data_IF_037656859965
#
_entry.id   IF_037656859965
#
_cell.length_a   1.000
_cell.length_b   1.000
_cell.length_c   1.000
_cell.angle_alpha   90.00
_cell.angle_beta   90.00
_cell.angle_gamma   90.00
#
_symmetry.space_group_name_H-M   'P 1'
#
loop_
_entity.id
_entity.type
_entity.pdbx_description
1 polymer ?
#
# COMPACT_ATOMS: atom_id res chain seq x y z
N UNK A 1 -42.21 48.19 -19.57
CA UNK A 1 -42.53 46.76 -18.89
C UNK A 1 -41.23 46.31 -19.44
N UNK A 2 -40.76 45.47 -18.51
CA UNK A 2 -39.32 44.26 -18.88
C UNK A 2 -39.12 44.04 -18.00
N UNK A 3 -39.72 42.85 -17.68
CA UNK A 3 -39.29 41.75 -16.41
C UNK A 3 -38.00 40.85 -17.05
N UNK A 4 -36.72 40.86 -17.00
CA UNK A 4 -35.86 40.21 -17.35
C UNK A 4 -36.13 38.92 -15.90
N UNK A 5 -36.22 37.74 -16.53
CA UNK A 5 -35.95 36.23 -16.38
C UNK A 5 -34.67 35.97 -16.14
N UNK A 6 -34.41 35.54 -15.23
CA UNK A 6 -32.71 34.77 -14.39
C UNK A 6 -32.58 33.75 -14.82
N UNK A 7 -32.51 32.68 -15.15
CA UNK A 7 -32.38 31.52 -15.62
C UNK A 7 -31.33 30.63 -15.14
N UNK A 8 -31.81 30.27 -13.43
CA UNK A 8 -30.69 29.87 -12.43
C UNK A 8 -30.34 28.33 -13.03
N UNK A 9 -29.23 28.06 -13.47
CA UNK A 9 -28.70 26.60 -14.08
C UNK A 9 -27.92 26.48 -12.84
N UNK A 10 -28.97 25.23 -12.40
CA UNK A 10 -28.66 23.73 -11.35
C UNK A 10 -27.63 22.48 -12.00
N UNK A 11 -26.66 23.00 -11.24
CA UNK A 11 -25.41 21.79 -11.73
C UNK A 11 -25.78 20.73 -10.52
N UNK A 12 -26.26 19.26 -11.18
CA UNK A 12 -26.24 18.29 -10.05
C UNK A 12 -25.27 17.87 -9.72
N UNK A 13 -24.12 18.12 -8.66
CA UNK A 13 -22.69 17.06 -8.63
C UNK A 13 -23.35 15.51 -8.51
N UNK A 14 -23.00 15.11 -9.57
CA UNK A 14 -23.23 13.63 -9.60
C UNK A 14 -22.27 12.44 -8.66
N UNK A 15 -22.79 12.33 -7.80
CA UNK A 15 -21.77 11.67 -6.22
C UNK A 15 -21.67 10.34 -6.63
N UNK A 16 -20.56 9.95 -7.07
CA UNK A 16 -19.81 8.39 -7.35
C UNK A 16 -20.64 7.94 -6.46
N UNK A 17 -21.42 6.52 -6.43
CA UNK A 17 -21.32 5.69 -5.55
C UNK A 17 -20.25 5.02 -4.91
N UNK A 18 -19.54 5.11 -4.38
CA UNK A 18 -17.88 4.44 -3.74
C UNK A 18 -18.72 2.81 -3.84
N UNK A 19 -18.00 1.49 -4.34
CA UNK A 19 -18.54 0.20 -4.02
C UNK A 19 -18.35 0.26 -2.36
N UNK A 20 -19.82 -0.57 -1.78
CA UNK A 20 -20.27 -0.89 -0.29
C UNK A 20 -18.66 -1.60 0.03
N UNK A 21 -18.53 -2.91 -0.79
CA UNK A 21 -17.61 -3.95 -0.88
C UNK A 21 -16.36 -4.26 -1.81
N UNK A 22 -15.25 -4.51 -1.43
CA UNK A 22 -14.38 -4.81 -2.75
C UNK A 22 -13.81 -6.01 -2.23
N UNK A 23 -13.04 -6.79 -3.21
CA UNK A 23 -12.25 -8.37 -2.55
C UNK A 23 -10.76 -7.47 -2.18
N UNK A 24 -10.08 -7.45 -1.45
CA UNK A 24 -8.69 -7.74 -1.13
C UNK A 24 -7.84 -8.96 -1.32
N UNK A 25 -8.39 -9.92 -2.61
CA UNK A 25 -7.96 -11.53 -2.02
C UNK A 25 -6.57 -11.09 -3.23
N UNK A 26 -6.39 -10.84 -3.74
CA UNK A 26 -4.91 -10.39 -4.21
C UNK A 26 -4.05 -9.11 -4.47
N UNK A 27 -3.61 -9.16 -2.98
CA UNK A 27 -2.99 -7.93 -2.37
C UNK A 27 -1.36 -7.55 -3.48
N UNK A 28 -1.15 -6.18 -3.87
CA UNK A 28 -0.03 -5.94 -4.89
C UNK A 28 -1.15 -5.39 -6.47
N UNK A 29 -2.55 -6.39 -6.50
CA UNK A 29 -2.58 -5.98 -8.12
C UNK A 29 -3.47 -4.78 -7.91
N UNK A 30 -3.86 -4.10 -7.60
CA UNK A 30 -4.50 -3.04 -7.58
C UNK A 30 -4.00 -1.78 -6.36
N UNK A 31 -2.88 -1.63 -7.04
CA UNK A 31 -2.03 -0.69 -5.94
C UNK A 31 -2.29 0.40 -5.64
N UNK A 32 -2.33 1.35 -4.34
CA UNK A 32 -2.77 2.82 -4.88
C UNK A 32 -1.50 3.41 -5.36
N UNK A 33 -1.70 4.47 -6.17
CA UNK A 33 -0.68 5.16 -7.07
C UNK A 33 -0.51 7.03 -6.67
N UNK A 34 -1.47 7.21 -5.45
CA UNK A 34 -1.79 8.52 -5.48
C UNK A 34 -0.51 8.97 -4.41
N UNK A 35 -0.99 10.12 -3.43
CA UNK A 35 0.26 10.62 -2.65
C UNK A 35 -1.16 9.86 -1.33
N UNK A 36 0.16 8.95 -0.23
CA UNK A 36 -0.46 8.35 0.41
C UNK A 36 -1.24 9.74 2.00
N UNK A 37 -0.03 10.47 1.91
CA UNK A 37 -0.65 11.45 2.71
C UNK A 37 -2.20 12.13 2.74
N UNK A 38 -2.42 12.52 1.25
CA UNK A 38 -3.70 13.28 0.95
C UNK A 38 -4.95 11.95 0.40
N UNK A 39 -4.37 11.04 0.59
CA UNK A 39 -5.49 10.01 0.75
C UNK A 39 -6.72 10.71 2.20
N UNK A 40 -5.48 10.96 2.98
CA UNK A 40 -6.40 10.91 4.32
C UNK A 40 -7.20 11.98 4.37
N UNK A 41 -7.12 12.76 3.45
CA UNK A 41 -8.33 13.95 3.29
C UNK A 41 -9.88 13.55 2.44
N UNK A 42 -10.30 12.03 1.60
CA UNK A 42 -11.23 11.27 1.66
C UNK A 42 -12.03 10.98 2.78
N UNK A 43 -11.21 10.78 4.07
CA UNK A 43 -12.00 10.66 5.94
C UNK A 43 -12.68 11.47 6.34
N UNK A 44 -14.04 11.88 5.47
CA UNK A 44 -14.48 13.00 6.10
C UNK A 44 -15.45 13.43 7.32
N UNK A 45 -15.41 12.08 8.37
CA UNK A 45 -15.72 11.67 9.38
C UNK A 45 -14.14 12.29 10.63
N UNK A 46 -12.76 11.75 10.61
CA UNK A 46 -12.37 12.14 10.81
C UNK A 46 -11.93 13.84 10.89
N UNK A 47 -11.94 14.36 12.00
CA UNK A 47 -11.97 15.50 12.47
C UNK A 47 -10.77 16.63 11.15
N UNK A 48 -10.56 17.19 10.69
CA UNK A 48 -9.63 18.40 9.58
C UNK A 48 -8.61 18.23 10.49
N UNK A 49 -8.20 18.72 12.10
CA UNK A 49 -7.23 19.19 12.69
C UNK A 49 -6.07 17.57 13.07
N UNK A 50 -7.77 16.97 12.95
CA UNK A 50 -6.93 15.36 12.99
C UNK A 50 -6.11 14.69 11.75
N UNK A 51 -6.94 15.16 10.58
CA UNK A 51 -6.11 14.59 9.48
C UNK A 51 -5.08 15.17 9.09
N UNK A 52 -4.90 16.41 9.20
CA UNK A 52 -3.34 17.62 9.46
C UNK A 52 -2.33 16.72 10.17
N UNK A 53 -2.43 16.35 11.44
CA UNK A 53 -1.48 15.76 12.20
C UNK A 53 -1.68 14.19 11.61
N UNK A 54 -2.35 13.66 11.26
CA UNK A 54 -1.74 12.10 10.69
C UNK A 54 -1.12 12.18 9.51
N UNK A 55 -1.22 13.18 8.45
CA UNK A 55 -0.99 13.53 7.38
C UNK A 55 0.96 14.05 7.97
N UNK A 56 1.06 14.68 8.68
CA UNK A 56 2.30 15.32 9.24
C UNK A 56 3.08 14.00 9.47
N UNK A 57 2.38 13.25 10.17
CA UNK A 57 3.15 12.06 10.78
C UNK A 57 3.82 11.32 9.67
N UNK A 58 2.63 10.97 8.84
CA UNK A 58 2.82 10.01 7.65
C UNK A 58 4.06 10.37 6.83
N UNK A 59 4.05 12.02 6.78
CA UNK A 59 5.69 12.17 6.22
C UNK A 59 6.72 12.05 6.39
N UNK A 60 6.74 12.36 7.80
CA UNK A 60 7.74 12.38 8.76
C UNK A 60 8.05 10.62 9.38
N UNK A 61 7.23 9.50 8.41
CA UNK A 61 7.20 8.39 8.46
C UNK A 61 7.18 7.83 10.27
N UNK A 62 6.60 8.34 11.31
CA UNK A 62 6.60 8.69 12.40
C UNK A 62 5.01 7.33 12.41
N UNK A 63 5.03 6.57 12.46
CA UNK A 63 4.20 5.12 12.66
C UNK A 63 4.38 4.61 14.24
N UNK A 64 2.78 4.24 14.70
CA UNK A 64 2.97 3.78 16.14
C UNK A 64 2.61 2.68 15.93
N UNK A 65 2.70 1.90 14.85
CA UNK A 65 2.96 0.26 14.91
C UNK A 65 3.15 -0.62 13.48
N UNK A 66 3.87 -1.86 13.36
CA UNK A 66 3.96 -2.32 12.29
C UNK A 66 3.02 -3.84 12.73
N UNK A 67 1.48 -3.46 11.63
CA UNK A 67 1.04 -4.84 11.92
C UNK A 67 1.51 -5.89 10.98
N UNK A 68 1.25 -7.13 11.60
CA UNK A 68 0.29 -8.52 10.28
C UNK A 68 -0.86 -8.36 10.43
N UNK A 69 -1.50 -9.04 9.15
CA UNK A 69 -2.56 -8.78 8.64
C UNK A 69 -2.79 -10.47 8.05
N UNK A 70 -4.03 -11.18 8.67
CA UNK A 70 -4.44 -12.54 8.33
C UNK A 70 -5.58 -12.11 7.66
N UNK A 71 -6.15 -13.24 6.96
CA UNK A 71 -6.98 -13.32 6.77
C UNK A 71 -8.33 -12.80 7.77
N UNK A 72 -8.50 -12.94 8.60
CA UNK A 72 -9.27 -12.94 9.85
C UNK A 72 -9.01 -11.87 11.24
N UNK A 73 -7.88 -11.26 10.87
CA UNK A 73 -7.22 -10.37 12.20
C UNK A 73 -6.15 -9.66 11.42
N UNK A 74 -5.79 -8.36 13.01
CA UNK A 74 -4.98 -7.24 12.23
C UNK A 74 -4.01 -7.62 13.90
N UNK A 75 -2.65 -7.91 14.12
CA UNK A 75 -1.95 -7.91 14.98
C UNK A 75 -0.91 -7.37 15.25
N UNK A 76 -0.68 -6.09 15.93
CA UNK A 76 0.83 -5.42 16.03
C UNK A 76 0.81 -5.14 17.87
N UNK A 77 1.48 -4.44 18.27
CA UNK A 77 1.63 -3.58 19.51
C UNK A 77 0.40 -3.61 20.50
N UNK A 78 -0.49 -3.36 19.13
CA UNK A 78 -1.93 -3.38 19.83
C UNK A 78 -2.51 -4.17 18.68
N UNK A 79 -3.81 -4.44 19.92
CA UNK A 79 -5.04 -5.86 19.15
C UNK A 79 -5.83 -4.64 18.47
N UNK A 80 -6.68 -4.57 17.05
CA UNK A 80 -7.02 -4.07 16.05
C UNK A 80 -8.37 -4.67 15.35
N UNK A 81 -9.43 -4.45 15.63
CA UNK A 81 -10.54 -4.79 15.16
C UNK A 81 -10.20 -5.47 13.25
N UNK A 82 -10.93 -6.72 13.23
CA UNK A 82 -10.30 -7.23 11.88
C UNK A 82 -10.95 -6.38 10.44
N UNK A 83 -12.45 -5.25 10.92
CA UNK A 83 -12.33 -4.77 9.97
C UNK A 83 -11.64 -3.50 9.23
N UNK A 84 -11.81 -3.87 7.80
CA UNK A 84 -10.52 -2.75 7.03
C UNK A 84 -11.92 -1.97 6.27
N UNK A 85 -11.91 -0.71 6.35
CA UNK A 85 -12.89 0.05 5.87
C UNK A 85 -12.15 1.63 4.97
N UNK A 86 -12.91 1.86 4.51
CA UNK A 86 -12.05 3.14 3.11
C UNK A 86 -10.91 2.87 2.27
N UNK A 87 -10.94 1.62 1.88
CA UNK A 87 -9.60 1.44 1.70
C UNK A 87 -9.50 2.12 0.15
N UNK A 88 -8.33 2.99 0.13
CA UNK A 88 -8.16 3.46 -1.52
C UNK A 88 -6.93 2.52 -2.51
N UNK A 89 -7.53 2.15 -3.40
CA UNK A 89 -6.69 1.47 -5.09
C UNK A 89 -6.76 2.22 -5.78
N UNK A 90 -5.63 1.84 -6.26
CA UNK A 90 -5.04 2.27 -7.53
C UNK A 90 -5.25 3.89 -7.99
N UNK A 91 -5.90 4.33 -9.35
CA UNK A 91 -5.88 6.08 -9.80
C UNK A 91 -6.89 6.69 -8.56
N UNK A 92 -6.91 6.02 -7.49
CA UNK A 92 -7.96 6.75 -6.07
C UNK A 92 -9.15 6.51 -6.41
N UNK A 93 -9.74 5.02 -6.13
CA UNK A 93 -11.18 4.60 -5.95
C UNK A 93 -10.75 4.07 -4.46
N UNK A 94 -12.87 4.25 -3.98
CA UNK A 94 -12.29 4.18 -2.24
C UNK A 94 -13.24 3.56 -2.21
N UNK A 95 -12.81 1.83 -1.45
CA UNK A 95 -13.67 1.18 -1.38
C UNK A 95 -14.71 1.52 0.34
N UNK A 96 -15.99 1.20 0.38
CA UNK A 96 -16.66 1.57 1.35
C UNK A 96 -15.91 -0.02 2.70
N UNK A 97 -15.95 -1.31 2.59
CA UNK A 97 -15.01 -2.23 3.47
C UNK A 97 -14.16 -3.12 2.32
N UNK A 98 -13.42 -3.87 2.90
CA UNK A 98 -12.92 -4.96 2.09
C UNK A 98 -12.82 -6.21 2.55
N UNK A 99 -12.90 -7.54 1.80
CA UNK A 99 -12.68 -8.46 1.95
C UNK A 99 -11.15 -9.12 1.92
N UNK A 100 -11.24 -10.13 3.16
CA UNK A 100 -9.83 -10.88 2.48
C UNK A 100 -10.04 -12.36 2.73
N UNK A 101 -11.70 -12.76 2.24
CA UNK A 101 -12.14 -14.40 2.43
C UNK A 101 -11.79 -15.35 1.84
N UNK A 102 -10.67 -14.25 0.14
CA UNK A 102 -10.02 -15.51 -0.02
C UNK A 102 -8.75 -15.66 0.28
N UNK A 103 -7.76 -15.43 0.96
CA UNK A 103 -6.70 -15.45 1.74
C UNK A 103 -6.75 -16.90 1.95
N UNK A 104 -5.63 -17.41 2.64
CA UNK A 104 -4.81 -18.65 2.76
C UNK A 104 -4.90 -18.50 4.36
N UNK A 105 -5.09 -19.22 4.96
CA UNK A 105 -4.58 -19.36 6.28
C UNK A 105 -3.25 -18.56 7.02
N UNK A 106 -2.74 -19.53 5.77
CA UNK A 106 -0.93 -18.58 6.40
C UNK A 106 -0.52 -17.62 5.31
N UNK A 107 -1.35 -17.34 4.78
CA UNK A 107 -1.31 -15.79 3.75
C UNK A 107 -0.99 -14.77 5.05
N UNK A 108 0.11 -13.91 4.57
CA UNK A 108 0.50 -12.88 5.78
C UNK A 108 0.62 -11.61 4.86
N UNK A 109 -0.20 -10.46 5.67
CA UNK A 109 0.75 -8.89 5.00
C UNK A 109 1.01 -8.26 6.04
N UNK A 110 1.87 -7.39 5.88
CA UNK A 110 2.39 -6.15 6.67
C UNK A 110 2.06 -4.39 6.47
N UNK A 111 1.82 -3.84 7.38
CA UNK A 111 1.27 -3.09 7.26
C UNK A 111 1.99 -1.55 8.42
N UNK A 112 2.09 -0.42 7.76
CA UNK A 112 2.00 0.95 9.14
C UNK A 112 1.02 1.10 9.61
N UNK A 113 1.10 1.12 10.61
CA UNK A 113 -0.04 1.83 11.29
C UNK A 113 0.27 3.83 11.83
N UNK A 114 -0.99 4.38 11.54
CA UNK A 114 -0.72 5.76 12.23
C UNK A 114 -2.18 6.45 12.89
N UNK A 115 -1.92 6.36 14.23
CA UNK A 115 -3.27 6.66 15.47
C UNK A 115 -3.04 8.12 15.60
N UNK A 116 -4.06 8.88 15.57
CA UNK A 116 -4.33 10.30 16.28
C UNK A 116 -5.13 9.71 17.00
N UNK A 117 -5.34 10.28 17.94
CA UNK A 117 -6.68 9.93 19.49
C UNK A 117 -6.93 8.33 19.13
N UNK A 118 -8.77 8.32 18.93
CA UNK A 118 -9.03 7.19 18.28
C UNK A 118 -9.00 6.64 16.50
N UNK A 119 -8.65 7.98 15.75
CA UNK A 119 -8.65 7.69 14.20
C UNK A 119 -7.28 6.79 13.64
N UNK A 120 -7.17 5.61 13.50
CA UNK A 120 -6.39 4.85 12.75
C UNK A 120 -6.12 4.84 11.60
N UNK A 121 -5.09 5.13 10.54
CA UNK A 121 -5.16 4.41 9.41
C UNK A 121 -3.53 3.95 9.33
N UNK A 122 -3.66 2.36 8.94
CA UNK A 122 -2.98 1.92 7.94
C UNK A 122 -2.84 1.85 6.38
N UNK A 123 -1.20 1.77 6.62
CA UNK A 123 -0.54 1.50 5.29
C UNK A 123 0.16 -0.02 4.56
N UNK A 124 -0.38 -0.99 4.09
CA UNK A 124 0.19 -2.47 3.67
C UNK A 124 1.59 -1.62 2.47
N UNK A 125 2.90 -2.94 3.00
CA UNK A 125 4.03 -1.99 2.54
C UNK A 125 4.17 -3.00 0.71
N UNK A 126 2.36 -3.93 0.68
CA UNK A 126 3.08 -4.25 -0.52
C UNK A 126 2.22 -3.65 -1.42
N UNK A 127 0.97 -2.54 -1.20
CA UNK A 127 0.36 -2.13 -2.35
C UNK A 127 -0.45 -0.57 -2.15
N UNK A 128 0.61 -0.27 -0.77
CA UNK A 128 0.39 1.42 -0.18
C UNK A 128 -1.05 1.34 -0.18
N UNK A 129 -1.72 0.59 -0.15
CA UNK A 129 -3.34 1.25 -0.12
C UNK A 129 -3.52 1.71 1.10
N UNK A 130 -4.24 3.00 1.25
CA UNK A 130 -4.86 3.93 2.67
C UNK A 130 -5.58 3.44 3.18
N UNK A 131 -6.08 2.77 4.24
CA UNK A 131 -7.49 1.99 4.94
C UNK A 131 -7.46 2.56 6.34
N UNK A 132 -8.61 2.52 6.56
CA UNK A 132 -9.06 2.77 8.49
C UNK A 132 -8.87 1.19 9.15
N UNK A 133 -8.50 1.70 9.98
CA UNK A 133 -8.79 0.38 11.23
C UNK A 133 -9.41 0.82 12.29
N UNK A 134 -9.87 0.02 13.44
CA UNK A 134 -9.98 0.91 14.85
C UNK A 134 -9.41 -0.22 15.84
N UNK A 135 -8.35 0.52 17.43
CA UNK A 135 -7.87 -0.38 18.25
C UNK A 135 -9.37 -1.34 18.43
N UNK A 136 -8.95 -2.74 18.77
CA UNK A 136 -9.84 -3.38 19.20
C UNK A 136 -10.21 -2.77 21.14
N UNK A 137 -11.48 -2.80 21.49
CA UNK A 137 -11.81 -2.08 22.67
C UNK A 137 -10.90 -2.79 23.68
N UNK A 138 -9.99 -1.86 24.87
CA UNK A 138 -9.29 -2.65 25.71
C UNK A 138 -7.73 -2.45 25.23
N UNK A 139 -7.53 -2.23 24.12
CA UNK A 139 -6.62 -2.27 23.44
C UNK A 139 -5.72 -0.34 23.48
N UNK A 140 -6.43 0.09 24.55
CA UNK A 140 -6.37 1.61 24.85
C UNK A 140 -4.65 1.81 24.88
N UNK A 141 -4.31 2.50 24.02
CA UNK A 141 -2.80 3.35 24.32
C UNK A 141 -2.50 4.80 24.87
N UNK A 142 -2.91 3.97 26.11
CA UNK A 142 -1.55 4.65 27.18
C UNK A 142 -0.24 4.61 26.57
N UNK A 143 0.22 5.67 26.85
CA UNK A 143 2.06 5.41 26.48
C UNK A 143 2.66 4.08 28.10
N UNK A 144 2.52 3.14 28.17
CA UNK A 144 3.28 2.47 28.94
C UNK A 144 4.30 2.43 28.00
N UNK A 145 5.75 2.75 28.83
CA UNK A 145 7.22 2.96 29.23
C UNK A 145 6.70 1.12 28.55
N UNK A 146 7.84 0.46 27.72
CA UNK A 146 7.46 -0.97 27.52
C UNK A 146 7.53 -1.29 29.05
N UNK A 147 6.88 -2.94 29.15
CA UNK A 147 7.33 -3.43 30.34
C UNK A 147 8.96 -3.86 30.60
N UNK A 148 9.76 -3.22 31.44
CA UNK A 148 11.12 -3.19 31.41
C UNK A 148 11.75 -4.20 30.91
N UNK A 149 12.42 -4.26 29.83
CA UNK A 149 13.57 -5.07 30.17
C UNK A 149 13.23 -6.19 31.27
N UNK A 150 12.47 -7.45 30.73
CA UNK A 150 13.73 -8.49 31.10
C UNK A 150 14.97 -8.66 30.34
N UNK A 151 15.53 -7.52 31.29
CA UNK A 151 17.15 -7.24 31.47
C UNK A 151 17.49 -9.18 31.55
N UNK A 152 17.82 -9.13 30.58
CA UNK A 152 18.30 -10.65 30.12
C UNK A 152 19.95 -10.61 31.28
N UNK A 153 19.33 -10.64 32.83
CA UNK A 153 20.68 -10.59 34.00
C UNK A 153 20.85 -12.06 33.60
N UNK A 154 22.44 -11.70 32.37
CA UNK A 154 23.04 -12.50 32.43
C UNK A 154 24.50 -12.63 33.39
N UNK A 155 24.26 -13.38 34.24
CA UNK A 155 24.66 -13.62 35.54
C UNK A 155 26.25 -13.48 34.86
N UNK A 156 27.32 -12.63 35.93
CA UNK A 156 28.52 -12.64 34.96
C UNK A 156 29.32 -13.56 35.38
N UNK A 157 29.98 -14.17 34.98
CA UNK A 157 30.68 -15.37 35.84
C UNK A 157 31.57 -15.04 36.90
N UNK A 158 31.16 -15.18 37.29
CA UNK A 158 32.09 -14.95 38.87
C UNK A 158 33.06 -14.79 38.79
N UNK A 159 33.91 -13.54 38.41
CA UNK A 159 35.41 -12.96 38.68
C UNK A 159 35.15 -13.00 40.59
N UNK A 160 36.37 -13.86 41.30
CA UNK A 160 36.24 -13.81 42.66
C UNK A 160 36.41 -12.64 43.67
N UNK A 161 35.77 -12.92 44.68
CA UNK A 161 35.51 -11.87 45.78
C UNK A 161 36.70 -11.11 45.68
N UNK A 162 37.05 -9.43 45.72
CA UNK A 162 37.95 -9.03 46.23
C UNK A 162 37.56 -8.61 48.05
N UNK A 163 38.28 -8.93 49.12
CA UNK A 163 38.57 -9.41 50.29
C UNK A 163 38.06 -7.60 50.78
N UNK A 164 37.32 -7.11 51.84
CA UNK A 164 37.08 -5.99 52.16
C UNK A 164 37.92 -4.98 52.62
N UNK A 165 38.51 -4.17 52.38
CA UNK A 165 38.68 -2.93 52.52
C UNK A 165 38.17 -1.69 53.73
N UNK A 166 38.62 -1.25 54.82
CA UNK A 166 37.90 -0.71 55.44
C UNK A 166 37.72 0.57 55.36
N UNK A 167 36.94 1.24 55.95
CA UNK A 167 36.04 2.40 55.39
C UNK A 167 37.07 3.42 55.35
N UNK A 168 37.05 4.59 54.14
CA UNK A 168 37.33 6.17 53.70
C UNK A 168 36.23 6.80 53.26
N UNK A 169 35.20 7.23 53.56
CA UNK A 169 34.13 8.25 53.17
C UNK A 169 34.80 9.80 52.34
N UNK A 170 34.75 10.17 50.89
CA UNK A 170 35.24 11.05 50.51
C UNK A 170 33.71 11.26 50.04
N UNK A 171 33.63 13.13 50.09
CA UNK A 171 33.07 14.20 49.81
C UNK A 171 32.10 14.04 48.61
N UNK A 172 31.10 14.47 48.69
CA UNK A 172 30.27 14.81 47.53
C UNK A 172 30.89 15.96 46.53
N UNK A 173 31.27 15.37 45.22
CA UNK A 173 32.05 16.01 43.97
C UNK A 173 31.78 16.92 43.73
N UNK A 174 31.88 18.02 44.28
CA UNK A 174 31.65 19.60 43.29
C UNK A 174 31.47 19.73 41.92
N UNK A 175 30.38 20.29 41.39
CA UNK A 175 30.38 21.01 40.20
C UNK A 175 30.94 21.44 39.50
N UNK A 176 31.44 20.92 38.16
CA UNK A 176 32.68 21.68 37.49
C UNK A 176 32.02 22.42 36.08
N UNK A 177 32.66 23.99 36.18
CA UNK A 177 31.46 24.53 35.49
C UNK A 177 31.83 24.30 34.25
N UNK A 178 31.51 24.15 32.70
CA UNK A 178 32.09 23.49 31.03
C UNK A 178 32.87 25.08 30.99
N UNK A 179 33.86 24.67 30.74
CA UNK A 179 35.18 25.42 29.74
C UNK A 179 34.18 25.60 28.59
N UNK A 180 34.14 27.00 27.86
CA UNK A 180 33.85 27.12 26.16
C UNK A 180 34.91 26.89 25.70
N UNK A 181 35.09 26.02 24.62
CA UNK A 181 36.11 25.40 23.51
C UNK A 181 36.45 26.79 22.65
N UNK A 182 37.19 27.63 22.67
CA UNK A 182 37.43 28.24 22.00
C UNK A 182 37.64 28.47 19.94
N UNK A 183 36.45 28.50 19.39
CA UNK A 183 36.63 28.39 18.33
C UNK A 183 35.05 28.41 17.25
N UNK A 184 34.08 28.44 17.86
CA UNK A 184 32.88 28.50 17.56
C UNK A 184 32.22 29.53 17.72
N UNK A 185 32.20 30.49 16.56
CA UNK A 185 31.43 31.84 16.64
C UNK A 185 29.80 31.20 17.32
N UNK A 186 29.87 32.63 18.39
CA UNK A 186 28.80 32.81 19.03
C UNK A 186 27.79 33.04 18.50
N UNK A 187 26.60 32.50 17.56
CA UNK A 187 25.52 33.22 17.21
C UNK A 187 24.46 33.29 18.34
N UNK A 188 24.18 34.90 18.19
CA UNK A 188 23.34 35.24 19.32
C UNK A 188 21.87 34.67 19.22
N UNK A 189 21.31 33.87 20.08
CA UNK A 189 19.82 33.93 20.35
C UNK A 189 18.81 35.17 19.56
N UNK A 190 18.37 35.43 18.64
CA UNK A 190 17.15 36.20 18.34
C UNK A 190 17.34 37.21 16.85
N UNK A 191 17.87 36.73 16.33
CA UNK A 191 18.05 37.05 14.80
C UNK A 191 17.33 35.65 13.94
N UNK A 192 15.85 36.10 13.53
CA UNK A 192 14.74 35.79 12.65
C UNK A 192 15.41 36.35 11.23
N UNK A 193 15.83 35.51 10.42
CA UNK A 193 15.92 36.09 9.06
C UNK A 193 14.84 36.01 8.66
N UNK A 194 14.09 36.90 8.29
CA UNK A 194 11.99 37.38 7.85
C UNK A 194 12.47 36.41 6.13
N UNK A 195 11.65 35.43 6.12
CA UNK A 195 11.80 35.07 4.52
C UNK A 195 11.45 35.81 3.74
N UNK A 196 11.71 35.90 2.17
CA UNK A 196 11.61 37.02 1.45
C UNK A 196 9.97 36.66 0.95
N UNK A 197 9.51 38.28 1.29
CA UNK A 197 8.19 38.25 0.87
C UNK A 197 7.89 37.67 -0.48
N UNK A 198 7.74 36.83 -1.29
CA UNK A 198 6.67 37.05 -2.50
C UNK A 198 5.29 37.80 -2.69
N UNK A 199 5.62 39.15 -3.21
CA UNK A 199 4.71 40.34 -3.43
C UNK A 199 3.57 38.92 -4.78
N UNK A 200 2.40 38.74 -4.55
CA UNK A 200 1.91 37.79 -5.47
C UNK A 200 1.15 39.33 -6.09
N UNK A 201 1.47 40.00 -7.57
CA UNK A 201 1.27 40.84 -8.22
C UNK A 201 -0.52 40.37 -8.95
N UNK A 202 -1.58 41.11 -9.30
CA UNK A 202 -2.51 40.15 -10.46
C UNK A 202 -1.74 39.79 -11.30
N UNK A 203 -2.39 39.10 -12.28
CA UNK A 203 -1.88 38.67 -13.10
C UNK A 203 -1.64 39.64 -14.34
N UNK A 204 -0.41 39.56 -15.54
CA UNK A 204 -1.09 40.37 -16.77
C UNK A 204 -1.36 39.66 -17.39
N UNK A 205 -2.67 40.58 -18.26
CA UNK A 205 -3.52 40.08 -19.41
C UNK A 205 -2.46 40.27 -20.73
N UNK A 206 -1.87 39.46 -20.67
CA UNK A 206 -0.77 38.89 -22.03
C UNK A 206 -0.28 38.12 -22.83
N UNK A 207 -1.10 38.12 -24.13
CA UNK A 207 -0.91 36.41 -25.07
C UNK A 207 0.41 36.16 -24.84
N UNK A 208 0.57 34.83 -24.82
CA UNK A 208 1.30 33.94 -24.58
C UNK A 208 2.70 34.19 -25.85
N UNK A 209 3.52 33.78 -25.34
CA UNK A 209 5.39 33.65 -26.25
C UNK A 209 5.33 32.46 -26.66
N UNK A 210 5.17 32.35 -28.17
CA UNK A 210 5.84 30.82 -28.58
C UNK A 210 7.18 30.66 -28.84
N UNK A 211 7.91 30.58 -27.43
CA UNK A 211 9.49 29.49 -27.40
C UNK A 211 9.47 28.39 -27.28
N UNK A 212 9.66 27.74 -27.57
CA UNK A 212 10.02 26.30 -27.60
C UNK A 212 11.95 25.88 -26.94
N UNK A 213 11.75 25.91 -26.37
CA UNK A 213 13.20 25.63 -26.30
C UNK A 213 14.00 24.22 -26.77
N UNK A 214 15.04 24.41 -27.22
CA UNK A 214 15.42 23.16 -27.90
C UNK A 214 15.66 22.44 -26.62
N UNK A 215 15.93 20.60 -26.63
CA UNK A 215 16.16 19.79 -25.70
C UNK A 215 17.54 20.16 -25.27
N UNK A 216 18.23 19.80 -23.93
CA UNK A 216 19.54 19.88 -23.71
C UNK A 216 20.18 18.95 -24.34
N UNK A 217 21.63 19.22 -24.85
CA UNK A 217 22.81 18.40 -25.50
C UNK A 217 23.08 17.53 -24.58
N UNK A 218 23.22 16.40 -24.59
CA UNK A 218 23.72 15.40 -23.31
C UNK A 218 25.10 15.28 -24.58
N UNK A 219 26.22 16.28 -24.03
CA UNK A 219 27.32 15.65 -23.86
C UNK A 219 28.10 14.10 -22.80
N UNK A 220 28.65 13.44 -23.93
CA UNK A 220 29.33 12.28 -23.40
C UNK A 220 30.26 13.00 -22.68
N UNK A 221 30.88 12.19 -21.77
CA UNK A 221 32.04 12.72 -20.49
C UNK A 221 33.10 11.83 -21.98
N UNK A 222 34.57 12.45 -22.04
CA UNK A 222 35.57 11.90 -23.07
C UNK A 222 35.80 10.71 -22.13
N UNK A 223 36.33 9.55 -22.66
CA UNK A 223 36.65 7.94 -22.63
C UNK A 223 38.20 8.10 -21.97
N UNK A 224 37.91 7.49 -20.63
CA UNK A 224 39.23 7.16 -19.56
C UNK A 224 39.81 6.87 -20.32
N UNK A 225 40.90 7.07 -20.67
CA UNK A 225 42.57 6.97 -20.83
C UNK A 225 42.97 5.23 -20.52
N UNK A 226 43.28 3.98 -20.87
CA UNK A 226 43.60 3.10 -21.30
C UNK A 226 44.99 3.39 -20.00
N UNK A 227 44.89 2.33 -19.08
CA UNK A 227 46.11 1.86 -18.02
C UNK A 227 46.36 0.66 -18.85
N UNK A 228 47.69 0.67 -18.71
CA UNK A 228 48.64 -0.70 -19.83
C UNK A 228 48.40 -2.05 -18.71
N UNK A 229 48.28 -2.97 -19.26
CA UNK A 229 48.26 -4.24 -18.80
C UNK A 229 49.12 -4.86 -18.04
N UNK A 230 49.33 -5.35 -16.80
CA UNK A 230 50.08 -5.35 -15.84
C UNK A 230 49.40 -7.25 -15.98
N UNK A 231 50.25 -7.81 -16.43
CA UNK A 231 50.46 -9.65 -16.60
C UNK A 231 50.23 -10.20 -15.08
N UNK A 232 48.87 -10.70 -15.20
CA UNK A 232 49.01 -11.85 -14.19
C UNK A 232 48.36 -13.21 -15.01
N UNK A 233 49.12 -14.31 -14.46
CA UNK A 233 48.78 -15.42 -15.03
C UNK A 233 47.24 -15.88 -14.77
N UNK A 234 46.98 -16.81 -15.52
CA UNK A 234 44.96 -17.35 -16.00
C UNK A 234 45.32 -18.56 -14.62
N UNK A 235 44.21 -17.65 -13.69
CA UNK A 235 43.56 -18.79 -12.91
C UNK A 235 41.92 -19.18 -13.85
N UNK A 236 42.18 -20.76 -13.85
CA UNK A 236 41.45 -21.21 -15.07
C UNK A 236 39.96 -21.33 -14.37
N UNK A 237 39.14 -20.69 -15.34
CA UNK A 237 37.47 -20.49 -15.50
C UNK A 237 36.94 -21.39 -15.34
N UNK A 238 36.17 -22.31 -13.86
CA UNK A 238 35.61 -23.40 -14.32
C UNK A 238 34.26 -23.42 -15.70
N UNK A 239 34.39 -24.59 -16.31
CA UNK A 239 33.21 -24.57 -16.99
C UNK A 239 32.02 -24.67 -16.56
N UNK A 240 31.09 -23.30 -17.01
CA UNK A 240 29.67 -22.59 -16.48
C UNK A 240 28.59 -23.74 -16.87
N UNK A 241 27.96 -24.98 -16.44
CA UNK A 241 27.21 -25.64 -16.69
C UNK A 241 25.81 -25.29 -16.72
N UNK A 242 25.30 -25.56 -18.02
CA UNK A 242 24.11 -24.70 -18.19
C UNK A 242 23.03 -25.02 -17.04
N UNK A 243 22.28 -24.50 -16.28
CA UNK A 243 20.96 -24.51 -15.39
C UNK A 243 20.36 -25.02 -16.38
N UNK A 244 19.27 -26.16 -16.03
CA UNK A 244 18.34 -27.08 -16.82
C UNK A 244 16.94 -25.95 -16.56
N UNK A 245 16.70 -25.38 -17.38
CA UNK A 245 15.55 -24.10 -16.83
C UNK A 245 14.39 -25.63 -16.87
N UNK A 246 13.56 -25.57 -16.05
CA UNK A 246 11.71 -26.37 -15.91
C UNK A 246 11.26 -25.83 -17.00
N UNK A 247 11.79 -26.96 -17.96
CA UNK A 247 10.34 -26.94 -19.26
C UNK A 247 9.15 -25.81 -19.13
N UNK A 248 9.93 -24.64 -20.19
CA UNK A 248 8.80 -24.24 -20.79
C UNK A 248 8.06 -24.88 -21.36
N UNK A 249 7.80 -25.89 -21.58
CA UNK A 249 6.54 -26.91 -22.46
C UNK A 249 5.63 -27.36 -21.53
N UNK A 250 6.37 -27.63 -19.92
CA UNK A 250 5.08 -27.83 -19.09
C UNK A 250 4.68 -27.09 -18.74
N UNK A 251 4.54 -25.55 -18.73
CA UNK A 251 3.76 -24.41 -18.77
C UNK A 251 2.65 -24.64 -19.89
N UNK A 252 3.39 -24.80 -20.83
CA UNK A 252 2.10 -24.85 -22.20
C UNK A 252 0.88 -25.59 -22.08
N UNK A 253 1.73 -26.87 -22.01
CA UNK A 253 0.82 -28.46 -21.97
C UNK A 253 -0.77 -27.90 -20.51
N UNK A 254 0.03 -27.31 -19.39
CA UNK A 254 -0.82 -27.00 -18.40
C UNK A 254 -1.70 -26.12 -18.47
N UNK A 255 -1.17 -25.01 -19.33
CA UNK A 255 -2.11 -24.14 -19.65
C UNK A 255 -3.43 -24.50 -20.58
N UNK A 256 -2.80 -24.86 -21.79
CA UNK A 256 -3.64 -25.69 -22.41
C UNK A 256 -4.74 -26.92 -22.09
N UNK A 257 -4.21 -27.41 -21.40
CA UNK A 257 -5.18 -28.46 -20.51
C UNK A 257 -6.12 -27.67 -19.68
N UNK A 258 -5.68 -26.86 -18.89
CA UNK A 258 -7.03 -26.03 -18.04
C UNK A 258 -8.28 -25.19 -18.88
N UNK A 259 -7.29 -24.89 -20.41
CA UNK A 259 -8.81 -23.68 -20.91
C UNK A 259 -9.73 -24.58 -21.40
N UNK A 260 -9.06 -26.28 -21.82
CA UNK A 260 -9.73 -27.17 -22.62
C UNK A 260 -11.13 -28.12 -21.44
N UNK A 261 -10.51 -27.81 -20.56
CA UNK A 261 -11.61 -27.85 -18.82
C UNK A 261 -12.37 -27.38 -18.71
N UNK A 262 -11.88 -25.78 -18.68
CA UNK A 262 -12.96 -24.69 -18.56
C UNK A 262 -14.17 -24.05 -19.61
N UNK A 263 -13.77 -24.44 -20.78
CA UNK A 263 -14.89 -24.78 -21.66
C UNK A 263 -15.50 -26.01 -21.69
N UNK A 264 -14.88 -26.87 -21.08
CA UNK A 264 -15.85 -28.38 -20.88
C UNK A 264 -17.44 -28.12 -19.95
N UNK A 265 -16.53 -27.51 -18.95
CA UNK A 265 -17.47 -27.22 -17.84
C UNK A 265 -18.63 -26.41 -18.26
N UNK A 266 -18.08 -24.98 -18.79
CA UNK A 266 -19.16 -24.41 -19.27
C UNK A 266 -20.12 -24.71 -20.01
N UNK A 267 -19.94 -25.77 -21.17
CA UNK A 267 -21.34 -26.58 -22.05
C UNK A 267 -21.79 -27.16 -20.89
N UNK A 268 -21.46 -27.74 -20.15
CA UNK A 268 -21.33 -28.72 -19.05
C UNK A 268 -22.69 -27.81 -18.15
N UNK A 269 -22.73 -26.93 -18.29
CA UNK A 269 -23.63 -25.75 -17.20
C UNK A 269 -24.57 -25.06 -17.93
N UNK A 270 -24.43 -25.32 -19.43
CA UNK A 270 -25.50 -24.63 -20.15
C UNK A 270 -26.21 -25.69 -20.76
N UNK A 271 -25.57 -27.33 -20.64
CA UNK A 271 -27.06 -27.77 -21.33
C UNK A 271 -28.04 -28.23 -19.62
N UNK A 272 -27.57 -27.98 -19.20
CA UNK A 272 -28.50 -28.31 -18.07
C UNK A 272 -29.55 -27.17 -17.55
N UNK A 273 -29.61 -25.85 -18.15
CA UNK A 273 -30.47 -24.65 -18.08
C UNK A 273 -31.33 -24.78 -19.14
N UNK A 274 -31.41 -25.99 -20.16
CA UNK A 274 -32.69 -26.12 -21.16
C UNK A 274 -33.26 -26.94 -21.15
N UNK A 275 -34.08 -27.04 -19.82
CA UNK A 275 -35.17 -27.70 -19.27
C UNK A 275 -36.02 -27.21 -19.92
N UNK A 276 -37.14 -27.50 -20.89
CA UNK A 276 -38.60 -27.04 -21.51
C UNK A 276 -39.45 -26.55 -20.21
N UNK A 277 -39.94 -25.69 -20.48
CA UNK A 277 -41.05 -25.03 -19.40
C UNK A 277 -42.39 -25.30 -20.21
N UNK A 278 -42.90 -26.62 -20.36
CA UNK A 278 -44.27 -26.95 -20.90
C UNK A 278 -44.94 -25.66 -20.54
N UNK A 279 -45.55 -25.61 -21.68
CA UNK A 279 -47.02 -24.64 -22.11
C UNK A 279 -47.96 -25.38 -22.84
N UNK A 280 -48.92 -25.36 -22.75
CA UNK A 280 -50.05 -25.44 -22.85
C UNK A 280 -50.13 -27.32 -23.89
N UNK A 281 -51.52 -27.72 -22.78
CA UNK A 281 -51.95 -28.73 -23.65
C UNK A 281 -53.46 -28.33 -23.77
N UNK A 282 -54.11 -27.84 -25.23
CA UNK A 282 -55.14 -27.88 -25.72
C UNK A 282 -55.34 -27.91 -27.38
N UNK A 283 -55.50 -28.85 -27.59
CA UNK A 283 -56.81 -29.94 -29.03
C UNK A 283 -55.73 -29.13 -30.13
N UNK A 284 -55.12 -30.47 -30.67
CA UNK A 284 -55.43 -30.88 -32.31
C UNK A 284 -54.36 -31.96 -32.73
N UNK A 285 -55.11 -32.74 -33.09
CA UNK A 285 -54.83 -34.10 -34.46
C UNK A 285 -53.77 -33.23 -35.32
N UNK A 286 -52.55 -33.94 -35.55
CA UNK A 286 -51.50 -33.95 -35.99
C UNK A 286 -50.31 -34.79 -36.18
N UNK A 287 -50.85 -36.37 -36.90
CA UNK A 287 -49.81 -36.98 -37.82
C UNK A 287 -47.78 -36.80 -37.46
N UNK A 288 -47.90 -38.61 -37.12
CA UNK A 288 -46.69 -38.40 -36.56
C UNK A 288 -45.40 -38.70 -38.11
N UNK A 289 -44.16 -38.43 -37.92
CA UNK A 289 -43.39 -38.05 -38.73
C UNK A 289 -42.60 -39.42 -38.80
N UNK A 290 -41.86 -40.47 -39.71
CA UNK A 290 -41.30 -41.07 -40.20
C UNK A 290 -39.91 -41.26 -40.01
N UNK A 291 -39.20 -42.05 -39.75
CA UNK A 291 -37.81 -42.50 -39.28
C UNK A 291 -36.73 -41.54 -40.24
N UNK A 292 -37.02 -40.73 -41.50
CA UNK A 292 -35.95 -40.27 -42.05
C UNK A 292 -35.11 -38.94 -41.61
N UNK A 293 -35.67 -38.48 -40.77
CA UNK A 293 -35.45 -36.97 -40.57
C UNK A 293 -34.29 -36.58 -39.18
N UNK A 294 -33.81 -37.37 -39.00
CA UNK A 294 -32.34 -37.26 -37.79
C UNK A 294 -30.91 -37.28 -38.38
N UNK A 295 -30.87 -36.90 -39.60
CA UNK A 295 -29.63 -36.71 -39.86
C UNK A 295 -28.73 -35.27 -39.96
N UNK A 296 -29.46 -34.67 -40.79
CA UNK A 296 -29.88 -32.95 -41.14
C UNK A 296 -29.75 -31.75 -39.89
N UNK A 297 -29.07 -31.53 -38.86
CA UNK A 297 -28.99 -30.36 -38.55
C UNK A 297 -27.84 -30.27 -37.76
N UNK A 298 -26.90 -28.91 -38.58
CA UNK A 298 -25.72 -28.56 -37.78
C UNK A 298 -25.65 -27.89 -36.80
N UNK A 299 -24.82 -28.37 -35.95
CA UNK A 299 -24.13 -27.81 -34.19
C UNK A 299 -23.73 -26.25 -34.66
N UNK A 300 -24.54 -25.65 -33.94
CA UNK A 300 -24.08 -24.71 -33.96
C UNK A 300 -23.75 -24.03 -32.47
N UNK A 301 -22.50 -23.67 -32.67
CA UNK A 301 -22.02 -23.03 -31.20
C UNK A 301 -22.44 -21.46 -30.93
#
# INVERSE_FOLDING_TARGET
MAMGAAIAHSVAAATATRPAACSWDTPGHDSFMGDVPAAVDRYTDIPPAVRERLKARMRAHEYDDVVEISRDRIVGRADYEPDIRGMHFGEGRVCGTVSRAGWSEGQRERALVYCEGSACVMVPTVCRNVSRIERAPGSGGGGARPPGDEELVFDPPGAGVPAPVPGDSPAPLSTLPPSPLTGVPATPPGSFVSPPRVSIGPPPTGSPPTAIPPPPLFVLPPAVTELPPTVAPPLAVPPVVPVPEPSTSAMVVAGLGLLIASLRRSCRARSRCRAPRGVDERVGLRKMPTAHDVLSRPIRC
#
